data_IF_184801201376
#
_entry.id   IF_184801201376
#
_cell.length_a   1.000
_cell.length_b   1.000
_cell.length_c   1.000
_cell.angle_alpha   90.00
_cell.angle_beta   90.00
_cell.angle_gamma   90.00
#
_symmetry.space_group_name_H-M   'P 1'
#
loop_
_entity.id
_entity.type
_entity.pdbx_description
1 polymer ?
#
# COMPACT_ATOMS: atom_id res chain seq x y z
N UNK A 1 -29.15 -12.48 32.37
CA UNK A 1 -28.21 -13.18 32.02
C UNK A 1 -27.41 -12.70 30.92
N UNK A 2 -27.82 -12.51 29.53
CA UNK A 2 -26.52 -12.72 28.30
C UNK A 2 -26.62 -10.82 28.51
N UNK A 3 -27.19 -10.06 28.81
CA UNK A 3 -26.53 -8.33 29.31
C UNK A 3 -25.91 -8.42 30.47
N UNK A 4 -25.85 -9.05 31.33
CA UNK A 4 -24.92 -9.51 32.64
C UNK A 4 -23.99 -9.44 32.32
N UNK A 5 -23.89 -10.65 31.25
CA UNK A 5 -22.16 -11.45 30.99
C UNK A 5 -21.59 -10.18 29.74
N UNK A 6 -22.84 -9.76 29.11
CA UNK A 6 -21.81 -8.49 28.02
C UNK A 6 -21.48 -7.49 28.87
N UNK A 7 -21.81 -6.86 29.83
CA UNK A 7 -21.63 -6.03 30.49
C UNK A 7 -20.25 -6.54 31.65
N UNK A 8 -20.08 -8.03 32.33
CA UNK A 8 -19.06 -8.26 32.56
C UNK A 8 -17.61 -8.70 31.74
N UNK A 9 -17.58 -8.72 30.67
CA UNK A 9 -16.62 -8.74 29.10
C UNK A 9 -16.47 -7.19 28.75
N UNK A 10 -17.42 -6.13 28.95
CA UNK A 10 -17.49 -5.14 27.91
C UNK A 10 -15.94 -4.01 28.05
N UNK A 11 -15.27 -4.49 28.90
CA UNK A 11 -13.81 -3.47 29.26
C UNK A 11 -12.89 -4.28 28.52
N UNK A 12 -13.02 -5.43 28.52
CA UNK A 12 -11.91 -5.85 27.80
C UNK A 12 -12.00 -6.34 26.60
N UNK A 13 -13.08 -6.52 26.07
CA UNK A 13 -13.45 -6.17 24.39
C UNK A 13 -13.05 -5.09 23.94
N UNK A 14 -13.57 -3.98 24.65
CA UNK A 14 -12.59 -2.44 24.45
C UNK A 14 -11.51 -2.05 24.73
N UNK A 15 -10.46 -2.69 25.67
CA UNK A 15 -9.00 -2.93 25.90
C UNK A 15 -8.48 -3.38 24.83
N UNK A 16 -9.48 -4.64 24.20
CA UNK A 16 -8.48 -5.55 22.97
C UNK A 16 -8.65 -4.79 21.81
N UNK A 17 -10.03 -4.21 21.30
CA UNK A 17 -10.48 -3.22 20.30
C UNK A 17 -9.58 -2.48 19.97
N UNK A 18 -8.78 -1.14 21.30
CA UNK A 18 -8.19 -0.15 21.78
C UNK A 18 -6.62 -0.88 21.23
N UNK A 19 -6.11 -2.09 21.61
CA UNK A 19 -5.14 -3.01 21.19
C UNK A 19 -4.75 -3.06 19.76
N UNK A 20 -5.96 -3.90 19.42
CA UNK A 20 -6.16 -3.91 17.74
C UNK A 20 -5.91 -2.47 17.31
N UNK A 21 -6.80 -1.88 17.50
CA UNK A 21 -6.45 -0.07 16.83
C UNK A 21 -5.25 0.33 16.81
N UNK A 22 -4.20 -0.05 17.55
CA UNK A 22 -2.98 0.90 17.65
C UNK A 22 -2.21 -0.10 16.89
N UNK A 23 -2.26 -1.39 16.81
CA UNK A 23 -1.50 -2.47 16.22
C UNK A 23 -1.53 -2.11 14.53
N UNK A 24 -3.15 -2.10 14.18
CA UNK A 24 -3.70 -1.51 13.12
C UNK A 24 -3.08 -0.33 11.98
N UNK A 25 -3.14 1.06 13.42
CA UNK A 25 -2.02 2.08 12.90
C UNK A 25 -0.38 2.19 12.88
N UNK A 26 -0.10 1.17 13.52
CA UNK A 26 1.27 0.90 13.26
C UNK A 26 1.36 0.30 12.37
N UNK A 27 0.74 -0.75 11.90
CA UNK A 27 0.96 -1.49 10.16
C UNK A 27 0.50 -0.70 9.56
N UNK A 28 -0.44 0.77 9.15
CA UNK A 28 -0.53 1.47 8.58
C UNK A 28 0.76 2.66 7.77
N UNK A 29 1.16 3.23 9.25
CA UNK A 29 2.48 3.58 9.37
C UNK A 29 3.66 3.34 8.37
N UNK A 30 4.21 1.86 8.80
CA UNK A 30 4.94 1.26 8.41
C UNK A 30 4.70 0.83 6.75
N UNK A 31 3.56 0.49 6.42
CA UNK A 31 3.42 0.57 4.68
C UNK A 31 3.60 1.66 4.19
N UNK A 32 3.07 2.76 5.05
CA UNK A 32 2.91 4.43 4.31
C UNK A 32 4.50 4.34 4.15
N UNK A 33 5.66 4.53 5.05
CA UNK A 33 6.80 4.50 5.28
C UNK A 33 7.60 3.42 4.39
N UNK A 34 7.02 2.74 3.63
CA UNK A 34 7.77 1.66 2.72
C UNK A 34 7.66 1.91 1.63
N UNK A 35 5.98 2.16 1.35
CA UNK A 35 5.47 3.07 0.11
C UNK A 35 6.81 4.28 -0.16
N UNK A 36 6.60 5.20 0.83
CA UNK A 36 7.82 6.40 0.99
C UNK A 36 9.07 6.17 0.39
N UNK A 37 9.56 5.38 1.16
CA UNK A 37 11.09 4.82 0.63
C UNK A 37 11.18 3.95 -0.77
N UNK A 38 9.81 3.34 -1.25
CA UNK A 38 10.38 2.77 -2.68
C UNK A 38 10.00 4.07 -3.74
N UNK A 39 8.61 4.71 -3.62
CA UNK A 39 8.73 5.66 -4.65
C UNK A 39 9.34 6.91 -4.18
N UNK A 40 10.23 6.80 -3.20
CA UNK A 40 11.22 7.99 -3.22
C UNK A 40 12.76 7.78 -3.99
N UNK A 41 12.84 6.43 -4.16
CA UNK A 41 14.03 5.65 -4.43
C UNK A 41 13.73 5.66 -5.71
N UNK A 42 12.75 5.58 -6.59
CA UNK A 42 12.26 5.77 -8.06
C UNK A 42 12.12 6.93 -8.42
N UNK A 43 12.13 7.91 -7.85
CA UNK A 43 12.13 9.83 -7.78
C UNK A 43 13.49 9.68 -8.22
N UNK A 44 14.79 9.13 -7.20
CA UNK A 44 15.99 9.37 -7.48
C UNK A 44 16.78 8.60 -8.58
N UNK A 45 16.08 7.59 -9.43
CA UNK A 45 16.25 7.05 -10.13
C UNK A 45 15.66 7.78 -11.38
N UNK A 46 15.16 9.01 -11.19
CA UNK A 46 14.41 9.51 -12.25
C UNK A 46 13.14 9.00 -12.90
N UNK A 47 12.80 7.90 -12.35
CA UNK A 47 11.67 7.48 -12.57
C UNK A 47 10.44 7.98 -11.85
N UNK A 48 9.23 7.91 -12.36
CA UNK A 48 8.13 8.97 -11.17
C UNK A 48 7.36 7.40 -11.13
N UNK A 49 6.44 7.46 -10.17
CA UNK A 49 5.35 6.85 -9.66
C UNK A 49 4.20 7.29 -10.52
N UNK A 50 3.08 6.24 -10.25
CA UNK A 50 2.43 6.40 -11.84
C UNK A 50 0.99 7.09 -11.09
N UNK A 51 0.25 7.91 -11.52
CA UNK A 51 -1.07 8.50 -11.12
C UNK A 51 -0.93 9.83 -10.65
N UNK A 52 0.08 9.56 -9.67
CA UNK A 52 0.33 10.61 -8.27
C UNK A 52 1.74 10.35 -7.53
N UNK A 53 2.06 11.97 -7.14
CA UNK A 53 3.12 11.67 -6.63
C UNK A 53 3.59 10.89 -5.98
N UNK A 54 5.34 10.46 -5.54
CA UNK A 54 5.39 9.62 -4.13
C UNK A 54 4.65 10.07 -2.68
N UNK A 55 4.65 11.14 -2.24
CA UNK A 55 4.15 12.13 -1.07
C UNK A 55 2.99 11.69 -1.14
N UNK A 56 2.39 11.48 -2.46
CA UNK A 56 0.68 11.43 -2.42
C UNK A 56 0.09 9.71 -2.00
N UNK A 57 1.06 9.04 -2.55
CA UNK A 57 0.88 7.31 -2.72
C UNK A 57 1.31 7.19 -0.91
N UNK A 58 2.77 8.07 -0.21
CA UNK A 58 2.82 7.43 0.62
C UNK A 58 1.61 7.54 1.62
N UNK A 59 0.74 9.12 1.78
CA UNK A 59 0.08 9.59 2.58
C UNK A 59 -1.41 8.89 1.93
N UNK A 60 -2.16 8.58 1.09
CA UNK A 60 -2.83 7.62 0.68
C UNK A 60 -2.76 6.62 1.43
N UNK A 61 -1.98 5.55 1.03
CA UNK A 61 -1.05 4.29 2.03
C UNK A 61 -1.26 4.47 3.76
N UNK A 62 -0.71 6.03 4.24
CA UNK A 62 -1.48 6.12 6.12
C UNK A 62 -2.99 6.05 5.97
N UNK A 63 -3.77 6.42 5.13
CA UNK A 63 -5.02 6.73 5.16
C UNK A 63 -5.71 5.01 5.15
N UNK A 64 -5.51 4.63 3.39
CA UNK A 64 -5.64 3.07 3.23
C UNK A 64 -5.52 2.08 3.51
N UNK A 65 -4.41 1.86 4.14
CA UNK A 65 -3.67 0.94 4.55
C UNK A 65 -3.22 -0.15 4.02
N UNK A 66 -3.22 -1.32 4.34
CA UNK A 66 -2.82 -2.59 3.39
C UNK A 66 -3.53 -2.46 2.01
N UNK A 67 -4.66 -2.21 1.75
CA UNK A 67 -5.17 -2.23 0.72
C UNK A 67 -4.89 -1.37 -1.01
N UNK A 68 -4.30 0.08 -0.15
CA UNK A 68 -3.51 0.64 -0.61
C UNK A 68 -2.03 0.39 -1.54
N UNK A 69 -1.13 -0.05 -0.05
CA UNK A 69 0.10 -0.48 -0.15
C UNK A 69 0.08 -1.68 -1.65
N UNK A 70 -1.21 -2.51 -0.97
CA UNK A 70 -0.81 -3.51 -2.57
C UNK A 70 -1.51 -3.40 -4.08
N UNK A 71 -2.45 -2.10 -4.16
CA UNK A 71 -2.64 -1.46 -5.32
C UNK A 71 -1.20 -0.52 -5.70
N UNK A 72 -0.66 -0.37 -4.93
CA UNK A 72 1.00 0.69 -5.33
C UNK A 72 1.62 -0.48 -5.44
N UNK A 73 1.70 -1.71 -4.90
CA UNK A 73 2.92 -2.99 -5.50
C UNK A 73 2.12 -3.43 -6.83
N UNK A 74 0.82 -3.60 -7.08
CA UNK A 74 0.18 -3.89 -8.33
C UNK A 74 1.07 -3.04 -9.59
N UNK A 75 0.45 -1.90 -9.39
CA UNK A 75 0.97 -1.11 -9.89
C UNK A 75 2.13 -1.07 -10.52
N UNK A 76 3.19 -0.88 -9.67
CA UNK A 76 4.47 -0.79 -9.76
C UNK A 76 5.37 -1.81 -10.16
N UNK A 77 4.97 -2.41 -9.09
CA UNK A 77 5.94 -4.10 -8.91
C UNK A 77 5.66 -5.35 -9.97
N UNK A 78 3.97 -5.40 -10.29
CA UNK A 78 3.49 -6.89 -10.74
C UNK A 78 3.99 -6.22 -12.07
N UNK A 79 3.77 -7.90 -13.07
CA UNK A 79 4.18 -8.14 -14.18
C UNK A 79 3.32 -7.58 -15.56
N UNK A 80 1.65 -7.31 -14.84
CA UNK A 80 0.98 -6.87 -15.60
C UNK A 80 1.26 -6.02 -16.85
N UNK A 81 1.94 -4.56 -16.31
CA UNK A 81 1.91 -3.46 -16.64
C UNK A 81 3.23 -3.82 -17.43
N UNK A 82 4.15 -4.64 -18.15
CA UNK A 82 5.26 -5.20 -19.04
C UNK A 82 4.90 -5.03 -20.43
N UNK A 83 4.97 -3.58 -21.10
CA UNK A 83 4.75 -2.94 -22.41
C UNK A 83 5.40 -4.14 -23.52
N UNK A 84 4.44 -5.13 -24.19
CA UNK A 84 4.65 -5.58 -24.92
C UNK A 84 5.52 -5.36 -25.43
N UNK A 85 6.90 -5.57 -25.65
CA UNK A 85 7.76 -4.97 -26.50
C UNK A 85 7.59 -5.54 -28.13
N UNK A 86 6.97 -4.92 -29.11
CA UNK A 86 6.80 -4.90 -30.07
C UNK A 86 8.23 -5.18 -30.95
N UNK A 87 8.03 -6.56 -31.30
CA UNK A 87 9.07 -7.03 -32.31
C UNK A 87 9.37 -5.90 -32.86
N UNK A 88 10.43 -5.48 -33.26
CA UNK A 88 10.65 -4.66 -34.43
C UNK A 88 11.25 -5.19 -35.29
N UNK A 89 10.39 -5.60 -36.55
CA UNK A 89 10.98 -6.20 -37.54
C UNK A 89 11.58 -5.63 -38.61
N UNK A 90 12.99 -5.42 -38.35
CA UNK A 90 13.73 -4.90 -39.51
C UNK A 90 13.22 -5.44 -40.65
N UNK A 91 13.16 -4.29 -41.69
CA UNK A 91 12.98 -4.69 -42.87
C UNK A 91 14.15 -4.47 -43.66
N UNK A 92 14.39 -6.26 -44.54
CA UNK A 92 15.49 -5.91 -45.08
C UNK A 92 15.32 -4.90 -46.04
N UNK A 93 16.60 -4.00 -45.92
CA UNK A 93 17.12 -2.94 -47.30
C UNK A 93 17.46 -4.00 -48.47
N UNK A 94 16.81 -3.40 -49.32
CA UNK A 94 17.24 -3.90 -50.79
C UNK A 94 18.19 -2.85 -51.48
#
# INVERSE_FOLDING_TARGET
MINELAQQFAAQIQTFLYIMTLINGILHLIFAGAVAHDAGNMNQLGQRPVLVSAATWAFATLIGGVFIAAIYWLLHHSTLTRPVREIRYDKPQY
#
